data_IF_830614341926
#
_entry.id   IF_830614341926
#
_cell.length_a   1.000
_cell.length_b   1.000
_cell.length_c   1.000
_cell.angle_alpha   90.00
_cell.angle_beta   90.00
_cell.angle_gamma   90.00
#
_symmetry.space_group_name_H-M   'P 1'
#
loop_
_entity.id
_entity.type
_entity.pdbx_description
1 polymer ?
#
# COMPACT_ATOMS: atom_id res chain seq x y z
N UNK A 1 -22.86 15.30 12.59
CA UNK A 1 -22.24 14.67 10.80
C UNK A 1 -21.19 15.65 10.76
N UNK A 2 -20.97 17.06 10.32
CA UNK A 2 -19.45 17.42 10.62
C UNK A 2 -18.65 17.06 11.31
N UNK A 3 -18.55 16.90 12.42
CA UNK A 3 -17.17 16.30 13.27
C UNK A 3 -16.87 15.09 12.63
N UNK A 4 -17.46 14.26 12.31
CA UNK A 4 -17.37 12.66 12.18
C UNK A 4 -16.98 12.60 10.55
N UNK A 5 -17.31 13.60 10.17
CA UNK A 5 -16.96 13.20 8.91
C UNK A 5 -15.40 14.07 8.56
N UNK A 6 -15.13 15.26 9.10
CA UNK A 6 -13.35 15.75 9.47
C UNK A 6 -12.52 14.57 10.43
N UNK A 7 -13.30 13.31 11.07
CA UNK A 7 -12.56 12.57 11.72
C UNK A 7 -11.72 11.31 10.54
N UNK A 8 -12.83 11.27 9.74
CA UNK A 8 -12.76 10.01 8.64
C UNK A 8 -11.96 10.70 8.06
N UNK A 9 -12.08 11.64 7.11
CA UNK A 9 -11.24 12.68 6.27
C UNK A 9 -9.66 12.59 7.49
N UNK A 10 -9.37 13.31 8.49
CA UNK A 10 -8.37 13.19 8.90
C UNK A 10 -7.48 11.18 9.23
N UNK A 11 -8.38 10.45 9.01
CA UNK A 11 -7.81 9.28 9.00
C UNK A 11 -7.38 8.71 7.93
N UNK A 12 -8.40 8.99 6.69
CA UNK A 12 -7.49 8.65 5.37
C UNK A 12 -6.59 9.49 4.83
N UNK A 13 -6.57 10.19 5.48
CA UNK A 13 -5.48 11.16 4.95
C UNK A 13 -4.00 10.57 5.60
N UNK A 14 -3.99 9.83 6.69
CA UNK A 14 -3.15 9.36 7.77
C UNK A 14 -2.72 7.97 7.26
N UNK A 15 -3.88 7.66 6.06
CA UNK A 15 -3.33 6.76 5.65
C UNK A 15 -2.76 6.51 4.41
N UNK A 16 -2.67 7.61 3.49
CA UNK A 16 -1.95 7.62 2.44
C UNK A 16 -0.62 8.14 2.67
N UNK A 17 0.11 8.04 3.75
CA UNK A 17 1.02 8.41 4.30
C UNK A 17 1.97 7.50 4.24
N UNK A 18 1.89 5.91 4.46
CA UNK A 18 2.25 4.41 4.43
C UNK A 18 2.71 4.19 2.94
N UNK A 19 3.14 4.94 1.97
CA UNK A 19 3.14 4.19 0.93
C UNK A 19 4.65 5.06 0.43
N UNK A 20 5.73 5.07 0.98
CA UNK A 20 6.61 5.75 0.80
C UNK A 20 7.33 5.04 -0.21
N UNK A 21 7.09 4.97 -1.63
CA UNK A 21 7.61 4.60 -2.69
C UNK A 21 9.32 5.06 -2.45
N UNK A 22 10.05 3.94 -2.18
CA UNK A 22 11.63 4.02 -2.34
C UNK A 22 11.93 4.04 -3.61
N UNK A 23 12.21 5.22 -4.47
CA UNK A 23 12.67 5.51 -5.76
C UNK A 23 13.77 5.03 -5.62
N UNK A 24 14.80 4.21 -6.58
CA UNK A 24 16.03 3.89 -6.33
C UNK A 24 16.72 5.21 -6.74
N UNK A 25 17.78 5.76 -5.60
CA UNK A 25 18.61 6.92 -5.42
C UNK A 25 19.87 6.46 -6.21
N UNK A 26 20.33 6.32 -7.01
CA UNK A 26 22.12 6.01 -7.32
C UNK A 26 23.06 6.72 -7.13
N UNK A 27 22.77 7.65 -6.86
CA UNK A 27 23.53 9.21 -6.65
C UNK A 27 25.19 8.79 -5.77
N UNK A 28 25.11 7.96 -4.78
CA UNK A 28 25.74 7.57 -3.96
C UNK A 28 26.66 6.50 -4.54
N UNK A 29 26.15 5.26 -4.83
CA UNK A 29 26.77 4.42 -5.44
C UNK A 29 27.80 4.95 -6.51
N UNK A 30 26.86 6.00 -7.50
CA UNK A 30 27.82 6.64 -8.55
C UNK A 30 29.06 7.60 -8.10
N UNK A 31 28.65 8.39 -6.88
CA UNK A 31 29.80 9.09 -6.25
C UNK A 31 31.11 8.06 -5.95
N UNK A 32 30.47 6.85 -5.21
CA UNK A 32 31.72 5.95 -4.97
C UNK A 32 32.41 5.58 -5.84
N UNK A 33 32.08 5.11 -6.86
CA UNK A 33 32.60 4.65 -8.45
C UNK A 33 33.40 5.61 -9.16
N UNK A 34 32.97 6.97 -8.94
CA UNK A 34 33.55 7.79 -9.75
C UNK A 34 34.78 8.64 -8.68
N UNK A 35 34.64 8.74 -7.57
CA UNK A 35 35.74 8.94 -6.48
C UNK A 35 36.65 7.45 -6.75
N UNK A 36 36.75 6.67 -7.67
CA UNK A 36 37.62 5.12 -7.32
C UNK A 36 38.00 4.85 -5.86
N UNK A 37 37.32 4.86 -4.46
CA UNK A 37 37.17 4.57 -3.40
C UNK A 37 37.47 2.66 -3.74
N UNK A 38 39.09 2.96 -2.96
CA UNK A 38 39.41 0.76 -2.51
C UNK A 38 37.81 -0.35 -1.49
N UNK A 39 37.83 -1.37 -2.45
CA UNK A 39 37.31 -1.99 -1.89
C UNK A 39 37.49 -2.94 -0.94
N UNK A 40 38.44 -2.30 -0.04
CA UNK A 40 38.50 -2.34 1.66
C UNK A 40 37.95 -1.46 2.61
N UNK A 41 37.70 -0.52 1.42
CA UNK A 41 37.30 0.40 2.87
C UNK A 41 35.72 0.89 2.04
N UNK A 42 34.88 0.14 1.68
CA UNK A 42 33.55 -0.34 1.83
C UNK A 42 33.02 -1.10 2.18
N UNK A 43 31.72 -0.52 2.76
CA UNK A 43 30.66 -1.41 3.42
C UNK A 43 29.85 -2.45 3.09
N UNK A 44 29.22 -3.31 3.47
CA UNK A 44 28.68 -4.11 3.08
C UNK A 44 26.94 -3.69 2.14
N UNK A 45 26.93 -2.75 2.52
CA UNK A 45 25.90 -1.48 2.36
C UNK A 45 26.04 -0.69 1.08
N UNK A 46 27.26 -0.09 1.15
CA UNK A 46 28.21 0.43 -0.47
C UNK A 46 28.16 -0.71 -1.04
N UNK A 47 28.61 -1.74 -0.85
CA UNK A 47 28.75 -2.65 -2.16
C UNK A 47 27.20 -2.82 -2.47
N UNK A 48 26.32 -3.10 -2.28
CA UNK A 48 24.96 -4.18 -1.88
C UNK A 48 24.45 -2.36 -3.08
N UNK A 49 25.15 -1.50 -3.04
CA UNK A 49 24.20 -0.50 -3.68
C UNK A 49 25.02 0.14 -4.78
N UNK A 50 25.86 -0.19 -5.29
CA UNK A 50 26.87 -0.87 -6.58
C UNK A 50 26.69 -1.39 -7.11
N UNK A 51 26.33 -2.96 -6.54
CA UNK A 51 25.75 -4.05 -7.17
C UNK A 51 24.20 -3.89 -7.97
N UNK A 52 23.32 -2.95 -7.32
CA UNK A 52 22.26 -2.60 -7.41
C UNK A 52 22.65 -1.57 -8.84
N UNK A 53 23.14 -0.87 -8.46
CA UNK A 53 23.71 0.34 -10.26
C UNK A 53 24.10 -0.74 -11.01
N UNK A 54 24.83 -1.51 -11.13
CA UNK A 54 25.35 -2.28 -12.05
C UNK A 54 24.20 -2.99 -12.58
N UNK A 55 23.48 -3.79 -11.78
CA UNK A 55 22.04 -4.39 -12.07
C UNK A 55 21.08 -3.43 -12.78
N UNK A 56 21.06 -2.47 -12.59
CA UNK A 56 20.33 -1.60 -13.22
C UNK A 56 20.33 -1.16 -13.98
N UNK A 57 21.98 -1.07 -14.70
CA UNK A 57 22.79 -0.56 -16.28
C UNK A 57 22.79 -1.95 -17.01
N UNK A 58 22.54 -3.33 -16.68
CA UNK A 58 22.57 -4.24 -17.27
C UNK A 58 21.31 -4.88 -17.66
N UNK A 59 20.16 -4.19 -16.52
CA UNK A 59 18.79 -5.18 -16.87
C UNK A 59 17.94 -3.61 -16.53
N UNK A 60 17.62 -2.65 -17.23
CA UNK A 60 17.14 -1.56 -16.46
C UNK A 60 15.59 -1.62 -16.37
N UNK A 61 15.07 -0.89 -15.48
CA UNK A 61 13.47 -1.12 -15.15
C UNK A 61 13.42 -2.29 -14.57
N UNK A 62 11.88 -2.34 -15.34
CA UNK A 62 11.26 -3.83 -15.30
C UNK A 62 11.56 -5.27 -14.53
N UNK A 63 12.76 -5.17 -15.60
CA UNK A 63 13.49 -6.66 -15.96
C UNK A 63 14.19 -6.89 -14.39
N UNK A 64 14.83 -5.98 -13.83
CA UNK A 64 15.81 -5.65 -12.67
C UNK A 64 14.66 -5.56 -11.66
N UNK A 65 13.55 -5.00 -11.80
CA UNK A 65 12.35 -5.51 -10.58
C UNK A 65 11.83 -6.72 -10.66
N UNK A 66 11.23 -7.09 -11.88
CA UNK A 66 11.33 -8.99 -11.78
C UNK A 66 12.51 -9.46 -11.12
N UNK A 67 13.69 -9.50 -11.57
CA UNK A 67 14.82 -10.20 -10.84
C UNK A 67 14.93 -10.15 -9.76
N UNK A 68 14.50 -9.17 -8.94
CA UNK A 68 14.79 -8.69 -7.36
C UNK A 68 13.38 -9.73 -6.99
N UNK A 69 12.88 -9.66 -7.35
CA UNK A 69 11.51 -10.50 -6.51
C UNK A 69 11.69 -11.85 -7.41
N UNK A 70 12.41 -12.24 -8.01
CA UNK A 70 12.31 -13.70 -8.35
C UNK A 70 13.73 -14.68 -7.27
N UNK A 71 14.73 -13.00 -6.95
CA UNK A 71 15.94 -13.65 -6.14
C UNK A 71 15.29 -13.10 -4.68
N UNK A 72 14.34 -13.05 -4.32
CA UNK A 72 13.96 -12.93 -2.79
C UNK A 72 13.01 -11.66 -2.14
N UNK A 73 12.99 -10.40 -3.42
CA UNK A 73 12.49 -9.61 -3.14
C UNK A 73 13.08 -8.52 -2.38
N UNK A 74 12.76 -6.83 -2.99
CA UNK A 74 13.53 -6.11 -2.23
C UNK A 74 13.41 -6.12 -0.48
N UNK A 75 14.91 -5.91 -0.48
CA UNK A 75 15.58 -6.21 1.32
C UNK A 75 15.34 -7.66 1.73
N UNK A 76 15.75 -8.67 1.16
CA UNK A 76 16.17 -10.24 1.51
C UNK A 76 17.30 -10.09 1.23
N UNK A 77 17.68 -11.19 2.35
CA UNK A 77 19.35 -10.87 2.36
C UNK A 77 20.05 -12.10 1.31
N UNK A 78 19.16 -12.87 0.42
CA UNK A 78 19.44 -12.87 -0.89
C UNK A 78 20.04 -12.62 -1.88
N UNK A 79 19.01 -11.35 -1.83
CA UNK A 79 19.42 -10.17 -2.99
C UNK A 79 19.94 -9.19 -2.39
N UNK A 80 20.18 -8.88 -1.29
CA UNK A 80 21.30 -8.31 -0.85
C UNK A 80 22.82 -9.00 -0.92
N UNK A 81 23.07 -10.03 -0.89
CA UNK A 81 24.55 -10.64 -1.41
C UNK A 81 24.82 -11.10 -2.98
N UNK A 82 23.68 -11.15 -3.71
CA UNK A 82 24.07 -11.05 -4.87
C UNK A 82 24.26 -9.78 -5.49
N UNK A 83 23.69 -8.75 -4.92
CA UNK A 83 23.92 -6.83 -5.51
C UNK A 83 25.77 -7.20 -4.96
N UNK A 84 25.72 -7.56 -3.40
CA UNK A 84 27.08 -7.19 -3.35
C UNK A 84 28.41 -8.15 -4.03
N UNK A 85 28.15 -9.06 -4.16
CA UNK A 85 28.71 -10.27 -5.24
C UNK A 85 28.88 -9.63 -6.26
N UNK A 86 28.22 -9.03 -7.04
CA UNK A 86 28.38 -8.53 -8.15
C UNK A 86 29.34 -7.41 -8.12
N UNK A 87 29.12 -6.50 -7.16
CA UNK A 87 29.92 -5.22 -7.19
C UNK A 87 31.49 -5.37 -6.95
N UNK A 88 31.41 -7.10 -5.61
CA UNK A 88 32.87 -7.33 -6.03
C UNK A 88 33.32 -7.83 -7.15
N UNK A 89 32.71 -8.22 -8.13
CA UNK A 89 33.15 -8.82 -9.24
C UNK A 89 33.41 -7.93 -10.27
N UNK A 90 32.48 -6.84 -10.12
CA UNK A 90 32.30 -5.86 -11.47
C UNK A 90 33.59 -4.85 -11.11
N UNK A 91 33.12 -4.05 -9.89
CA UNK A 91 33.89 -2.96 -9.36
C UNK A 91 34.99 -3.46 -8.92
N UNK A 92 35.62 -4.35 -7.56
CA UNK A 92 36.64 -5.14 -6.89
C UNK A 92 37.45 -5.87 -7.64
N UNK A 93 37.03 -6.20 -9.15
CA UNK A 93 37.37 -7.36 -9.80
C UNK A 93 37.75 -8.67 -8.98
N UNK A 94 36.94 -9.13 -8.03
CA UNK A 94 37.23 -10.19 -7.47
C UNK A 94 37.03 -11.53 -8.03
N UNK A 95 37.79 -12.00 -7.54
CA UNK A 95 37.44 -13.88 -8.59
C UNK A 95 35.76 -14.32 -7.55
N UNK A 96 34.51 -13.83 -7.57
CA UNK A 96 33.46 -14.12 -6.93
C UNK A 96 32.79 -14.60 -8.32
N UNK A 97 32.71 -16.15 -7.82
CA UNK A 97 31.52 -16.60 -8.93
C UNK A 97 30.32 -16.49 -8.42
N UNK A 98 29.34 -15.39 -9.28
CA UNK A 98 28.03 -15.31 -8.64
C UNK A 98 27.27 -16.51 -9.05
N UNK A 99 27.94 -17.48 -9.90
CA UNK A 99 26.65 -18.49 -10.09
C UNK A 99 26.83 -19.69 -9.09
N UNK A 100 28.09 -20.10 -8.27
CA UNK A 100 28.66 -20.76 -7.49
C UNK A 100 27.78 -20.64 -5.88
N UNK A 101 27.80 -19.50 -5.27
CA UNK A 101 27.27 -18.90 -4.12
C UNK A 101 25.93 -19.33 -4.39
N UNK A 102 25.36 -18.85 -5.96
CA UNK A 102 23.86 -18.96 -5.61
C UNK A 102 23.20 -20.25 -5.57
N UNK A 103 24.27 -21.39 -5.93
CA UNK A 103 23.73 -22.98 -6.15
C UNK A 103 24.24 -23.45 -4.19
N UNK A 104 25.04 -23.34 -3.87
CA UNK A 104 25.36 -23.22 -2.51
C UNK A 104 24.17 -22.70 -1.30
N UNK A 105 23.94 -21.54 -1.49
CA UNK A 105 22.53 -20.94 -0.68
C UNK A 105 21.33 -21.04 -0.85
N UNK A 106 21.09 -22.28 -2.55
CA UNK A 106 19.88 -22.73 -2.32
C UNK A 106 19.70 -24.11 -1.66
N UNK A 107 21.20 -24.59 -1.00
CA UNK A 107 20.87 -25.32 -0.21
C UNK A 107 20.45 -25.37 1.15
N UNK A 108 20.05 -23.79 1.75
CA UNK A 108 19.31 -23.66 2.78
C UNK A 108 17.77 -23.37 2.21
N UNK A 109 17.30 -23.80 1.55
CA UNK A 109 16.32 -23.95 0.69
C UNK A 109 15.47 -24.73 1.77
N UNK A 110 16.01 -25.17 2.85
CA UNK A 110 15.14 -26.34 3.70
C UNK A 110 14.84 -26.00 5.34
N UNK A 111 14.03 -24.83 5.28
CA UNK A 111 13.28 -25.01 6.75
C UNK A 111 12.03 -24.41 6.10
N UNK A 112 11.10 -25.42 5.67
CA UNK A 112 9.66 -24.92 5.09
C UNK A 112 9.29 -24.73 6.14
N UNK A 113 9.12 -23.47 6.29
CA UNK A 113 8.45 -22.80 8.04
C UNK A 113 8.15 -21.14 7.27
N UNK A 114 8.22 -20.64 5.72
CA UNK A 114 8.41 -19.28 5.98
C UNK A 114 7.35 -19.14 4.28
N UNK A 115 6.42 -20.18 4.31
CA UNK A 115 5.42 -20.34 3.03
C UNK A 115 3.68 -19.70 3.27
N UNK A 116 3.63 -19.06 4.64
CA UNK A 116 2.72 -18.42 5.10
C UNK A 116 2.64 -17.14 5.14
N UNK A 117 3.28 -15.98 4.66
CA UNK A 117 3.45 -14.80 4.63
C UNK A 117 2.97 -14.01 3.59
N UNK A 118 3.11 -14.60 2.36
CA UNK A 118 2.40 -14.14 0.78
C UNK A 118 0.79 -14.53 0.90
N UNK A 119 0.31 -15.57 1.69
CA UNK A 119 -0.80 -15.38 1.36
C UNK A 119 -1.52 -14.64 2.80
N UNK A 120 -0.94 -15.42 3.59
CA UNK A 120 -1.67 -15.06 5.13
C UNK A 120 -1.68 -13.53 5.75
N UNK A 121 -0.79 -12.64 5.58
CA UNK A 121 -0.89 -11.31 5.56
C UNK A 121 -1.68 -10.40 4.37
N UNK A 122 -1.90 -10.83 3.29
CA UNK A 122 -2.89 -10.19 2.72
C UNK A 122 -4.58 -10.39 3.04
N UNK A 123 -4.88 -11.86 3.60
CA UNK A 123 -5.77 -12.52 3.88
C UNK A 123 -6.40 -11.66 5.52
N UNK A 124 -5.10 -11.72 6.18
CA UNK A 124 -5.31 -10.26 7.49
C UNK A 124 -5.93 -9.34 7.33
N UNK A 125 -5.37 -8.73 5.83
CA UNK A 125 -5.71 -7.03 5.31
C UNK A 125 -7.03 -7.19 5.27
N UNK A 126 -7.19 -8.40 4.20
CA UNK A 126 -8.62 -8.01 3.61
C UNK A 126 -10.00 -8.20 4.54
N UNK A 127 -9.60 -9.51 5.98
CA UNK A 127 -10.56 -9.78 7.26
C UNK A 127 -10.87 -8.12 7.88
N UNK A 128 -9.42 -7.54 8.07
CA UNK A 128 -9.46 -6.51 8.67
C UNK A 128 -10.69 -5.20 8.21
N UNK A 129 -10.60 -4.89 6.23
CA UNK A 129 -11.27 -4.18 5.91
C UNK A 129 -12.92 -4.39 5.81
N UNK A 130 -13.10 -5.98 5.69
CA UNK A 130 -14.59 -6.63 5.94
C UNK A 130 -14.55 -6.14 7.39
N UNK A 131 -14.26 -6.22 8.12
CA UNK A 131 -14.57 -6.31 9.47
C UNK A 131 -14.69 -4.70 9.54
N UNK A 132 -14.12 -3.52 9.16
CA UNK A 132 -14.51 -1.94 9.06
C UNK A 132 -15.50 -1.68 8.28
N UNK A 133 -16.16 -2.32 7.29
CA UNK A 133 -16.91 -1.94 6.57
C UNK A 133 -18.54 -2.55 7.65
N UNK A 134 -18.27 -3.49 8.09
CA UNK A 134 -19.10 -4.73 8.89
C UNK A 134 -19.88 -3.63 9.87
N UNK A 135 -18.56 -2.93 10.65
CA UNK A 135 -19.05 -1.97 11.79
C UNK A 135 -19.38 -0.58 10.87
N UNK A 136 -19.25 -0.02 10.23
CA UNK A 136 -20.01 0.97 9.47
C UNK A 136 -21.06 0.77 9.53
N UNK A 137 -21.54 -0.35 8.34
CA UNK A 137 -22.83 -0.78 8.53
C UNK A 137 -23.68 -0.91 9.67
N UNK A 138 -23.46 -1.80 10.46
CA UNK A 138 -23.87 -1.77 11.86
C UNK A 138 -24.02 -0.32 12.38
N UNK A 139 -23.14 0.25 12.85
CA UNK A 139 -23.35 1.59 13.32
C UNK A 139 -24.21 2.58 12.60
N UNK A 140 -23.78 2.24 11.19
CA UNK A 140 -25.58 3.29 10.75
C UNK A 140 -26.79 2.43 10.88
N UNK A 141 -26.85 1.25 10.84
CA UNK A 141 -28.06 0.78 11.68
C UNK A 141 -28.62 1.29 12.97
N UNK A 142 -26.70 1.19 14.03
CA UNK A 142 -27.52 1.71 15.25
C UNK A 142 -27.41 3.13 15.52
N UNK A 143 -27.18 4.19 14.78
CA UNK A 143 -26.99 5.06 15.23
C UNK A 143 -28.76 5.70 14.24
N UNK A 144 -29.34 4.87 13.20
CA UNK A 144 -30.41 4.75 12.89
C UNK A 144 -30.69 6.20 12.37
N UNK A 145 -30.33 6.12 11.05
CA UNK A 145 -30.33 7.67 10.75
C UNK A 145 -32.21 6.96 10.34
N UNK A 146 -32.54 7.86 11.20
CA UNK A 146 -34.14 8.64 10.57
C UNK A 146 -33.65 8.99 9.56
N UNK A 147 -34.39 8.65 8.21
CA UNK A 147 -34.62 9.20 7.53
C UNK A 147 -36.23 10.34 7.21
N UNK A 148 -35.32 11.67 8.21
CA UNK A 148 -36.06 12.66 7.88
C UNK A 148 -36.38 12.21 6.37
N UNK A 149 -37.60 11.49 6.21
CA UNK A 149 -38.44 12.09 4.78
C UNK A 149 -38.77 13.16 4.88
N UNK A 150 -37.99 14.12 4.66
CA UNK A 150 -38.02 16.11 3.68
C UNK A 150 -39.07 15.03 2.40
N UNK A 151 -39.40 14.30 2.44
CA UNK A 151 -40.50 14.43 0.98
C UNK A 151 -41.40 15.43 1.74
N UNK A 152 -41.72 15.78 0.37
CA UNK A 152 -42.71 17.24 0.68
C UNK A 152 -44.49 16.87 1.54
N UNK A 153 -44.74 15.46 1.28
CA UNK A 153 -45.80 14.76 2.34
C UNK A 153 -45.33 14.78 3.48
N UNK A 154 -44.29 15.05 4.47
CA UNK A 154 -43.80 15.62 6.07
C UNK A 154 -44.20 16.75 6.34
N UNK A 155 -43.37 17.68 4.95
CA UNK A 155 -43.86 19.28 5.42
C UNK A 155 -45.30 19.71 5.37
N UNK A 156 -45.54 18.50 4.57
CA UNK A 156 -47.28 19.57 4.18
C UNK A 156 -48.31 18.79 5.68
N UNK A 157 -47.86 17.17 5.68
CA UNK A 157 -48.18 17.33 7.24
C UNK A 157 -48.16 17.84 8.66
N UNK A 158 -47.44 18.26 8.74
CA UNK A 158 -46.38 19.47 9.33
C UNK A 158 -47.25 20.96 9.82
N UNK A 159 -47.17 21.59 8.66
CA UNK A 159 -47.94 22.35 7.72
C UNK A 159 -49.46 22.38 8.81
N UNK A 160 -50.48 21.22 8.18
CA UNK A 160 -51.49 20.99 8.41
C UNK A 160 -51.74 20.93 10.05
N UNK A 161 -51.05 19.79 10.35
CA UNK A 161 -51.18 19.97 11.84
C UNK A 161 -51.03 20.96 12.68
N UNK A 162 -50.29 22.42 12.60
CA UNK A 162 -50.28 23.63 12.83
C UNK A 162 -51.11 24.13 12.32
N UNK A 163 -52.52 24.31 11.58
CA UNK A 163 -53.20 24.47 11.40
C UNK A 163 -53.09 26.21 10.67
N UNK A 164 -51.94 25.79 9.40
CA UNK A 164 -51.08 26.48 8.42
C UNK A 164 -51.67 26.49 7.21
N UNK A 165 -52.56 25.92 6.91
CA UNK A 165 -53.45 25.04 5.63
C UNK A 165 -54.48 24.14 6.50
N UNK A 166 -55.53 24.72 5.29
CA UNK A 166 -56.96 23.99 5.44
C UNK A 166 -56.82 22.21 5.17
N UNK A 167 -58.00 22.00 5.28
CA UNK A 167 -58.17 20.48 5.02
C UNK A 167 -58.09 20.26 3.49
N UNK A 168 -58.75 20.90 2.99
CA UNK A 168 -58.95 21.08 1.45
C UNK A 168 -57.22 21.45 0.70
N UNK A 169 -56.77 22.17 1.15
CA UNK A 169 -55.56 22.93 0.63
C UNK A 169 -54.72 21.55 1.03
N UNK A 170 -54.68 20.33 2.04
CA UNK A 170 -53.79 19.68 2.01
C UNK A 170 -54.15 18.65 1.16
N UNK A 171 -55.63 18.03 1.21
CA UNK A 171 -55.77 17.10 0.08
C UNK A 171 -55.58 17.07 -1.86
N UNK A 172 -55.73 18.56 -1.72
CA UNK A 172 -55.44 19.09 -3.24
C UNK A 172 -53.70 18.92 -3.59
N UNK A 173 -52.83 19.35 -2.81
CA UNK A 173 -51.76 19.15 -3.20
C UNK A 173 -51.15 17.97 -2.75
N UNK A 174 -51.69 17.04 -2.09
CA UNK A 174 -51.21 15.32 -1.74
C UNK A 174 -52.04 14.79 -3.01
N UNK A 175 -52.99 14.95 -3.69
CA UNK A 175 -53.19 14.46 -5.08
C UNK A 175 -52.29 14.66 -5.92
N UNK A 176 -52.01 16.47 -6.14
CA UNK A 176 -50.87 16.62 -7.27
C UNK A 176 -49.88 15.84 -7.09
N UNK A 177 -49.00 15.52 -6.03
CA UNK A 177 -48.13 14.72 -5.53
C UNK A 177 -47.87 13.07 -5.47
N UNK A 178 -48.99 13.00 -5.56
CA UNK A 178 -49.45 11.21 -6.45
C UNK A 178 -49.79 10.40 -7.05
N UNK A 179 -49.77 11.66 -8.17
CA UNK A 179 -49.54 10.82 -9.69
C UNK A 179 -48.10 11.20 -10.64
#
# INVERSE_FOLDING_TARGET
>A
MKKILINVLFFVILMSSVFAQKDHDFTQAKHIIDSGVGCSELTDEQLEEIGDYYMEQMHPGEAHEIMDNMMGGKGSESLEQVHINMARRLYCNEGVYVGYEMMQSGRMMGNYLSSYDYGYGNYVRMLIFIALIGVIWWLSYKFGIKKSTETSLGILKKRFAKGEITKKQFDDIKKEMGE
#
